data_IF_367238374416
#
_entry.id   IF_367238374416
#
_cell.length_a   1.000
_cell.length_b   1.000
_cell.length_c   1.000
_cell.angle_alpha   90.00
_cell.angle_beta   90.00
_cell.angle_gamma   90.00
#
_symmetry.space_group_name_H-M   'P 1'
#
loop_
_entity.id
_entity.type
_entity.pdbx_description
1 polymer ?
#
# COMPACT_ATOMS: atom_id res chain seq x y z
N UNK A 1 -22.09 5.00 -53.72
CA UNK A 1 -20.76 5.06 -53.62
C UNK A 1 -21.19 5.22 -51.85
N UNK A 2 -20.41 3.85 -50.75
CA UNK A 2 -20.13 4.81 -49.58
C UNK A 2 -18.95 4.60 -48.89
N UNK A 3 -18.92 5.19 -47.56
CA UNK A 3 -17.80 5.42 -47.61
C UNK A 3 -17.02 4.37 -46.80
N UNK A 4 -15.28 4.51 -47.16
CA UNK A 4 -14.47 3.05 -46.59
C UNK A 4 -14.93 3.31 -45.30
N UNK A 5 -14.87 2.02 -44.23
CA UNK A 5 -14.98 1.49 -42.98
C UNK A 5 -13.66 2.14 -42.50
N UNK A 6 -13.66 2.86 -41.40
CA UNK A 6 -12.42 3.33 -40.42
C UNK A 6 -11.72 2.49 -40.52
N UNK A 7 -10.43 2.43 -40.97
CA UNK A 7 -8.97 1.45 -40.08
C UNK A 7 -9.52 1.67 -38.81
N UNK A 8 -9.49 1.22 -37.96
CA UNK A 8 -8.95 0.96 -36.48
C UNK A 8 -7.30 1.31 -36.41
N UNK A 9 -7.33 2.71 -35.81
CA UNK A 9 -5.85 3.28 -35.92
C UNK A 9 -5.07 2.39 -34.86
N UNK A 10 -4.42 1.09 -34.68
CA UNK A 10 -3.58 0.44 -34.18
C UNK A 10 -2.92 1.70 -33.22
N UNK A 11 -3.26 1.42 -32.03
CA UNK A 11 -1.86 2.37 -31.42
C UNK A 11 -0.45 1.53 -31.25
N UNK A 12 0.66 2.20 -31.83
CA UNK A 12 1.60 1.37 -31.67
C UNK A 12 2.54 1.28 -30.20
N UNK A 13 2.26 0.61 -30.33
CA UNK A 13 3.20 0.35 -28.35
C UNK A 13 4.10 0.85 -28.51
N UNK A 14 4.26 2.36 -27.77
CA UNK A 14 5.79 2.20 -27.49
C UNK A 14 6.34 1.22 -27.07
N UNK A 15 7.66 0.81 -27.10
CA UNK A 15 7.82 -0.31 -26.81
C UNK A 15 8.10 -0.67 -25.07
N UNK A 16 7.96 -1.75 -24.80
CA UNK A 16 8.36 -2.79 -23.48
C UNK A 16 7.58 -3.20 -22.11
N UNK A 17 6.48 -2.03 -22.01
CA UNK A 17 5.23 -2.32 -20.92
C UNK A 17 4.23 -2.99 -22.04
N UNK A 18 3.59 -3.91 -20.88
CA UNK A 18 2.12 -4.38 -21.47
C UNK A 18 0.93 -3.44 -21.38
N UNK A 19 -0.14 -3.64 -22.29
CA UNK A 19 -1.01 -2.29 -22.54
C UNK A 19 -1.83 -2.34 -21.31
N UNK A 20 -2.13 -3.71 -20.18
CA UNK A 20 -2.96 -3.63 -19.16
C UNK A 20 -2.19 -3.05 -18.30
N UNK A 21 -0.71 -2.90 -18.01
CA UNK A 21 -0.16 -2.03 -17.08
C UNK A 21 0.27 -0.60 -17.31
N UNK A 22 0.01 -0.02 -18.85
CA UNK A 22 0.14 1.31 -19.30
C UNK A 22 -1.67 1.88 -18.76
N UNK A 23 -2.51 0.82 -19.15
CA UNK A 23 -3.76 1.36 -18.52
C UNK A 23 -3.49 1.38 -16.76
N UNK A 24 -3.31 0.60 -16.10
CA UNK A 24 -3.00 1.12 -15.05
C UNK A 24 -2.20 2.40 -14.68
N UNK A 25 -1.38 2.55 -15.45
CA UNK A 25 -0.48 3.70 -14.60
C UNK A 25 -1.11 4.89 -15.11
N UNK A 26 -2.50 5.15 -16.39
CA UNK A 26 -2.83 6.19 -16.63
C UNK A 26 -4.15 6.30 -16.05
N UNK A 27 -4.87 4.72 -15.86
CA UNK A 27 -6.22 5.32 -15.27
C UNK A 27 -6.03 5.47 -13.10
N UNK A 28 -5.07 6.08 -12.69
CA UNK A 28 -4.45 6.50 -11.31
C UNK A 28 -5.03 7.30 -11.19
N UNK A 29 -5.16 7.82 -9.87
CA UNK A 29 -5.50 8.87 -9.17
C UNK A 29 -4.91 9.33 -8.77
N UNK A 30 -3.41 9.61 -9.15
CA UNK A 30 -2.19 9.90 -8.64
C UNK A 30 -1.74 10.22 -10.35
N UNK A 31 -0.95 11.02 -10.80
CA UNK A 31 -1.11 11.26 -12.80
C UNK A 31 0.79 10.82 -12.44
N UNK A 32 0.54 10.00 -13.34
CA UNK A 32 2.08 9.87 -13.95
C UNK A 32 2.86 10.75 -14.78
N UNK A 33 3.78 11.26 -14.02
CA UNK A 33 4.55 12.31 -14.62
C UNK A 33 5.94 12.50 -15.02
N UNK A 34 6.47 13.35 -15.72
CA UNK A 34 8.28 13.50 -15.75
C UNK A 34 8.65 13.71 -14.93
N UNK A 35 10.18 12.53 -14.29
CA UNK A 35 10.64 12.26 -13.71
C UNK A 35 11.40 13.63 -12.70
N UNK A 36 11.59 14.35 -13.57
CA UNK A 36 13.24 15.72 -13.31
C UNK A 36 12.02 16.90 -13.08
N UNK A 37 11.13 17.05 -13.50
CA UNK A 37 10.27 18.72 -13.55
C UNK A 37 7.84 18.34 -13.16
N UNK A 38 8.08 16.97 -13.02
CA UNK A 38 6.79 16.54 -13.11
C UNK A 38 6.65 17.45 -11.57
N UNK A 39 5.10 17.99 -11.24
CA UNK A 39 4.22 18.04 -9.80
C UNK A 39 2.78 17.56 -9.75
N UNK A 40 2.52 17.38 -8.02
CA UNK A 40 1.56 17.05 -7.97
C UNK A 40 0.75 15.52 -8.92
N UNK A 41 1.96 14.40 -8.78
CA UNK A 41 2.22 13.54 -9.55
C UNK A 41 3.39 12.47 -8.82
N UNK A 42 3.45 11.08 -9.47
CA UNK A 42 4.21 10.40 -9.39
C UNK A 42 5.07 10.13 -10.82
N UNK A 43 6.26 9.57 -10.08
CA UNK A 43 6.75 9.20 -11.46
C UNK A 43 7.92 7.66 -10.89
N UNK A 44 8.94 6.76 -11.83
CA UNK A 44 9.22 5.83 -11.70
C UNK A 44 10.88 6.24 -11.63
N UNK A 45 11.70 6.87 -10.67
CA UNK A 45 12.89 6.87 -10.25
C UNK A 45 14.29 5.53 -10.97
N UNK A 46 15.14 5.91 -11.47
CA UNK A 46 16.39 4.99 -11.62
C UNK A 46 16.39 4.35 -10.28
N UNK A 47 16.90 3.13 -9.98
CA UNK A 47 16.68 2.06 -9.28
C UNK A 47 18.26 2.55 -8.86
N UNK A 48 19.10 3.06 -9.22
CA UNK A 48 20.87 3.55 -8.57
C UNK A 48 20.96 4.20 -7.82
N UNK A 49 19.76 5.16 -7.62
CA UNK A 49 19.41 6.52 -6.65
C UNK A 49 19.16 6.00 -5.35
N UNK A 50 18.88 4.53 -5.10
CA UNK A 50 18.92 3.75 -3.80
C UNK A 50 19.76 3.32 -3.45
N UNK A 51 20.71 3.33 -2.15
CA UNK A 51 21.68 3.25 -1.74
C UNK A 51 21.05 1.46 -1.03
N UNK A 52 21.48 0.30 -1.49
CA UNK A 52 21.06 -1.07 -0.42
C UNK A 52 22.44 -1.70 -0.48
N UNK A 53 22.23 -2.87 0.76
CA UNK A 53 23.26 -3.92 1.05
C UNK A 53 23.68 -4.33 -0.47
N UNK A 54 25.23 -4.45 -0.41
CA UNK A 54 26.02 -5.50 -1.21
C UNK A 54 26.14 -6.64 -1.28
N UNK A 55 26.80 -7.18 -1.78
CA UNK A 55 27.00 -8.61 -1.85
C UNK A 55 27.90 -8.89 -0.68
N UNK A 56 28.81 -8.34 -0.75
CA UNK A 56 29.75 -8.00 1.01
C UNK A 56 29.36 -7.20 2.35
N UNK A 57 27.92 -7.26 2.25
CA UNK A 57 27.57 -5.85 3.36
C UNK A 57 27.70 -6.37 4.60
N UNK A 58 27.73 -8.07 4.78
CA UNK A 58 27.85 -8.75 6.32
C UNK A 58 29.18 -8.54 6.74
N UNK A 59 29.91 -8.65 5.73
CA UNK A 59 31.07 -8.41 5.71
C UNK A 59 31.74 -7.33 6.40
N UNK A 60 31.52 -5.93 5.55
CA UNK A 60 32.28 -5.02 5.22
C UNK A 60 31.01 -3.24 5.30
N UNK A 61 29.79 -4.03 5.81
CA UNK A 61 28.98 -2.99 5.86
C UNK A 61 28.83 -1.59 4.79
N UNK A 62 29.32 -2.26 3.45
CA UNK A 62 29.11 -1.12 2.33
C UNK A 62 27.80 -1.63 1.60
N UNK A 63 27.20 -0.59 1.46
CA UNK A 63 26.31 -0.57 0.72
C UNK A 63 26.38 -0.09 -0.71
N UNK A 64 25.61 -0.59 -2.14
CA UNK A 64 25.73 -0.03 -3.57
C UNK A 64 24.82 0.04 -4.07
N UNK A 65 24.28 1.35 -5.08
CA UNK A 65 23.63 1.37 -6.24
C UNK A 65 22.93 0.00 -6.19
N UNK A 66 21.14 0.11 -6.05
CA UNK A 66 20.42 -0.96 -6.08
C UNK A 66 19.84 -1.68 -7.52
N UNK A 67 20.34 -0.80 -8.85
CA UNK A 67 19.95 -0.79 -10.31
C UNK A 67 18.77 -1.62 -10.41
N UNK A 68 18.21 -2.38 -10.90
CA UNK A 68 16.69 -2.72 -11.57
C UNK A 68 15.65 -3.36 -10.78
N UNK A 69 14.49 -2.64 -10.47
CA UNK A 69 13.44 -3.52 -9.89
C UNK A 69 13.33 -4.55 -10.01
N UNK A 70 12.79 -5.42 -9.20
CA UNK A 70 12.14 -6.44 -9.49
C UNK A 70 10.82 -6.91 -10.13
N UNK A 71 10.56 -6.22 -10.11
CA UNK A 71 8.59 -5.91 -10.31
C UNK A 71 8.32 -4.20 -11.03
N UNK A 72 7.56 -4.38 -12.44
CA UNK A 72 7.63 -2.66 -13.16
C UNK A 72 6.62 -2.29 -12.37
N UNK A 73 6.88 -1.49 -12.06
CA UNK A 73 6.04 0.03 -11.98
C UNK A 73 4.70 -0.05 -12.22
N UNK A 74 3.37 -0.12 -11.63
CA UNK A 74 2.10 -0.54 -12.02
C UNK A 74 1.08 0.80 -11.76
N UNK A 75 1.55 1.68 -10.88
CA UNK A 75 0.07 2.66 -10.81
C UNK A 75 0.77 3.37 -9.56
N UNK A 76 0.37 4.33 -9.11
CA UNK A 76 -0.48 4.76 -7.61
C UNK A 76 -1.17 5.02 -7.36
N UNK A 77 -2.07 5.42 -6.14
CA UNK A 77 -3.07 6.06 -6.10
C UNK A 77 -2.90 6.57 -4.52
N UNK A 78 -3.41 8.16 -4.87
CA UNK A 78 -4.07 8.57 -3.32
C UNK A 78 -5.31 8.42 -3.58
N UNK A 79 -5.92 8.06 -2.45
CA UNK A 79 -7.53 7.46 -1.86
C UNK A 79 -7.40 8.23 -0.70
N UNK A 80 -9.10 8.69 -0.51
CA UNK A 80 -9.78 8.65 1.00
C UNK A 80 -10.81 8.12 0.72
N UNK A 81 -11.40 8.14 2.32
CA UNK A 81 -12.75 7.32 2.66
C UNK A 81 -12.80 7.92 3.61
N UNK A 82 -14.13 7.84 4.50
CA UNK A 82 -14.78 7.93 5.80
C UNK A 82 -14.20 6.90 6.70
N UNK A 83 -13.58 5.78 6.48
CA UNK A 83 -12.84 4.92 7.03
C UNK A 83 -11.99 4.21 6.58
N UNK A 84 -10.90 3.52 7.27
CA UNK A 84 -9.89 2.64 6.44
C UNK A 84 -10.23 1.90 6.09
N UNK A 85 -9.37 1.69 4.72
CA UNK A 85 -9.61 1.20 3.18
C UNK A 85 -8.67 -0.38 3.48
N UNK A 86 -9.21 -1.29 3.82
CA UNK A 86 -8.15 -2.86 3.69
C UNK A 86 -8.53 -3.79 2.49
N UNK A 87 -7.28 -4.16 2.24
CA UNK A 87 -7.64 -5.75 1.34
C UNK A 87 -8.09 -4.88 -0.17
N UNK A 88 -7.63 -3.52 -0.81
CA UNK A 88 -7.52 -2.80 -1.70
C UNK A 88 -8.06 -3.62 -3.07
N UNK A 89 -7.08 -4.60 -3.60
CA UNK A 89 -6.82 -5.35 -4.48
C UNK A 89 -8.10 -6.38 -4.56
N UNK A 90 -8.83 -6.88 -3.49
CA UNK A 90 -10.08 -7.51 -3.45
C UNK A 90 -11.35 -6.97 -3.70
N UNK A 91 -11.20 -5.38 -4.25
CA UNK A 91 -12.53 -4.53 -4.31
C UNK A 91 -12.54 -5.22 -5.43
N UNK A 92 -14.11 -5.07 -6.01
CA UNK A 92 -14.90 -5.19 -7.80
C UNK A 92 -14.04 -3.99 -8.40
N UNK A 93 -14.02 -2.61 -7.64
CA UNK A 93 -13.56 -1.65 -8.07
C UNK A 93 -12.19 -1.38 -8.46
N UNK A 94 -11.06 -2.08 -8.06
CA UNK A 94 -10.20 -2.20 -8.09
C UNK A 94 -9.62 -1.93 -9.55
N UNK A 95 -9.51 -0.74 -9.82
CA UNK A 95 -8.51 -0.29 -11.08
C UNK A 95 -7.59 -1.26 -11.85
N UNK A 96 -6.53 -1.34 -11.12
CA UNK A 96 -5.30 -2.65 -11.35
C UNK A 96 -5.71 -4.14 -11.65
N UNK A 97 -6.58 -4.64 -11.01
CA UNK A 97 -6.69 -5.98 -10.71
C UNK A 97 -7.97 -5.48 -12.39
N UNK A 98 -8.66 -4.84 -12.41
CA UNK A 98 -10.21 -4.50 -14.02
C UNK A 98 -9.12 -4.36 -14.83
N UNK A 99 -8.27 -3.82 -15.10
CA UNK A 99 -7.40 -3.87 -16.16
C UNK A 99 -6.42 -4.86 -16.12
N UNK A 100 -6.17 -5.73 -15.60
CA UNK A 100 -4.95 -6.71 -15.59
C UNK A 100 -6.23 -7.86 -15.92
N UNK A 101 -7.76 -7.93 -15.28
CA UNK A 101 -8.83 -9.03 -15.59
C UNK A 101 -9.35 -8.83 -16.84
N UNK A 102 -9.28 -7.20 -17.62
CA UNK A 102 -9.65 -7.24 -18.58
C UNK A 102 -8.51 -7.76 -19.74
N UNK A 103 -7.26 -7.65 -19.41
CA UNK A 103 -6.59 -8.18 -20.64
C UNK A 103 -6.53 -9.52 -20.90
N UNK A 104 -6.49 -10.33 -19.69
CA UNK A 104 -6.86 -11.79 -19.48
C UNK A 104 -7.71 -12.35 -20.28
N UNK A 105 -8.71 -11.36 -20.28
CA UNK A 105 -9.97 -11.30 -20.99
C UNK A 105 -10.05 -11.65 -22.75
N UNK A 106 -9.01 -10.50 -23.39
CA UNK A 106 -8.95 -10.39 -24.48
C UNK A 106 -7.82 -10.90 -25.37
N UNK A 107 -7.07 -11.51 -24.46
CA UNK A 107 -5.49 -11.95 -25.32
C UNK A 107 -5.67 -13.42 -24.82
N UNK A 108 -7.10 -14.04 -24.73
CA UNK A 108 -7.28 -15.65 -24.32
C UNK A 108 -6.21 -16.60 -23.73
N UNK A 109 -5.11 -16.08 -23.10
CA UNK A 109 -3.94 -16.25 -22.73
C UNK A 109 -4.27 -16.14 -20.96
N UNK A 110 -4.26 -16.88 -20.62
CA UNK A 110 -3.55 -16.55 -19.17
C UNK A 110 -2.91 -15.80 -18.73
N UNK A 111 -2.78 -14.98 -18.99
CA UNK A 111 -1.04 -14.45 -18.53
C UNK A 111 -0.93 -14.20 -17.30
N UNK A 112 -0.09 -14.69 -16.53
CA UNK A 112 0.11 -15.28 -15.17
C UNK A 112 0.37 -14.27 -14.16
N UNK A 113 0.21 -13.17 -14.35
CA UNK A 113 0.43 -12.01 -14.08
C UNK A 113 0.57 -11.71 -12.63
N UNK A 114 1.33 -10.99 -11.90
CA UNK A 114 1.76 -11.27 -10.54
C UNK A 114 1.69 -9.38 -10.12
N UNK A 115 0.57 -8.81 -9.23
CA UNK A 115 0.11 -7.67 -8.24
C UNK A 115 0.82 -7.73 -6.84
N UNK A 116 1.50 -7.14 -7.23
CA UNK A 116 2.34 -6.64 -5.60
C UNK A 116 1.80 -4.83 -5.05
N UNK A 117 0.40 -4.65 -4.03
CA UNK A 117 1.01 -3.63 -3.60
C UNK A 117 1.14 -3.09 -1.93
N UNK A 118 1.68 -2.09 -2.14
CA UNK A 118 1.79 -1.72 -1.04
C UNK A 118 0.83 -0.28 -0.83
N UNK A 119 -0.12 -0.52 0.55
CA UNK A 119 -1.44 0.63 0.78
C UNK A 119 -0.70 0.95 2.39
N UNK A 120 -0.09 2.57 2.07
CA UNK A 120 0.45 2.89 3.08
C UNK A 120 -0.67 3.73 4.19
N UNK A 121 -1.43 3.23 4.60
CA UNK A 121 -2.43 4.25 5.43
C UNK A 121 -2.47 4.85 6.50
N UNK A 122 -3.04 5.84 6.52
CA UNK A 122 -2.96 7.22 7.27
C UNK A 122 -4.23 7.44 7.91
N UNK A 123 -4.60 7.03 8.92
CA UNK A 123 -5.75 7.65 9.81
C UNK A 123 -5.59 9.07 9.93
N UNK A 124 -7.02 9.55 10.34
CA UNK A 124 -7.73 11.03 10.12
C UNK A 124 -8.53 10.74 11.25
N UNK A 125 -9.03 11.86 11.65
CA UNK A 125 -9.92 11.97 12.95
C UNK A 125 -11.63 11.94 11.79
N UNK A 126 -11.78 12.19 10.14
CA UNK A 126 -12.76 12.23 9.77
C UNK A 126 -12.51 11.58 8.91
N UNK A 127 -11.58 11.99 7.79
CA UNK A 127 -11.05 10.98 6.31
C UNK A 127 -9.88 10.33 6.71
N UNK A 128 -9.75 9.02 6.62
CA UNK A 128 -8.65 8.21 5.91
C UNK A 128 -8.30 8.24 4.60
N UNK A 129 -6.67 8.58 4.71
CA UNK A 129 -5.98 8.28 3.46
C UNK A 129 -5.39 7.26 3.17
N UNK A 130 -5.05 6.81 1.98
CA UNK A 130 -4.39 5.17 1.52
C UNK A 130 -3.33 6.25 0.41
N UNK A 131 -1.87 5.96 0.43
CA UNK A 131 -1.24 6.01 -0.48
C UNK A 131 -0.74 4.41 -1.26
N UNK A 132 -1.38 4.13 -2.18
CA UNK A 132 -1.13 2.78 -2.43
C UNK A 132 -0.36 2.73 -3.73
N UNK A 133 0.59 1.77 -3.83
CA UNK A 133 2.26 2.07 -4.74
C UNK A 133 1.73 0.44 -5.44
N UNK A 134 1.53 0.58 -6.57
CA UNK A 134 1.50 -1.04 -7.35
C UNK A 134 2.51 -1.23 -8.29
N UNK A 135 2.83 -2.16 -7.64
CA UNK A 135 3.89 -3.38 -8.85
C UNK A 135 3.44 -4.59 -9.67
N UNK A 136 4.10 -4.83 -10.74
CA UNK A 136 3.63 -5.99 -11.39
C UNK A 136 4.72 -6.62 -12.19
N UNK A 137 4.74 -8.27 -11.71
CA UNK A 137 5.44 -9.20 -13.02
C UNK A 137 4.27 -9.54 -14.11
N UNK A 138 4.79 -9.67 -15.24
CA UNK A 138 4.11 -10.43 -16.67
C UNK A 138 4.20 -11.85 -16.41
N UNK A 139 5.08 -12.34 -15.78
CA UNK A 139 5.37 -13.59 -15.34
C UNK A 139 5.92 -14.22 -14.29
N UNK A 140 4.87 -14.43 -13.16
CA UNK A 140 5.64 -15.37 -12.03
C UNK A 140 6.86 -16.52 -11.83
N UNK A 141 6.95 -16.62 -13.12
CA UNK A 141 7.72 -17.60 -13.12
C UNK A 141 8.99 -16.78 -13.40
N UNK A 142 9.59 -15.23 -13.25
CA UNK A 142 10.13 -14.28 -13.10
C UNK A 142 10.32 -13.79 -11.53
N UNK A 143 9.48 -14.19 -10.81
CA UNK A 143 9.60 -14.71 -9.24
C UNK A 143 9.96 -15.82 -9.16
N UNK A 144 11.36 -16.22 -9.00
CA UNK A 144 11.81 -17.30 -9.55
C UNK A 144 12.16 -17.68 -8.23
N UNK A 145 11.90 -19.13 -8.18
CA UNK A 145 11.20 -20.31 -6.89
C UNK A 145 12.04 -20.08 -5.89
N UNK A 146 13.49 -19.54 -6.08
CA UNK A 146 14.60 -19.80 -4.75
C UNK A 146 14.90 -18.03 -4.61
N UNK A 147 13.77 -16.88 -5.25
CA UNK A 147 14.13 -15.77 -4.46
C UNK A 147 13.93 -15.43 -3.01
N UNK A 148 14.65 -14.44 -2.84
CA UNK A 148 14.10 -13.32 -1.53
C UNK A 148 13.13 -13.61 -2.02
N UNK A 149 12.21 -12.66 -2.83
CA UNK A 149 11.06 -11.82 -2.73
C UNK A 149 10.16 -13.25 -2.87
N UNK A 150 10.40 -14.12 -4.16
CA UNK A 150 9.38 -15.48 -3.24
C UNK A 150 9.20 -15.75 -2.07
N UNK A 151 10.15 -16.06 -1.11
CA UNK A 151 10.18 -16.55 -0.14
C UNK A 151 9.10 -15.38 0.94
N UNK A 152 9.22 -14.20 0.24
CA UNK A 152 8.27 -13.16 1.04
C UNK A 152 6.73 -12.98 0.73
N UNK A 153 6.90 -13.69 -0.62
CA UNK A 153 5.56 -13.54 -0.93
C UNK A 153 4.74 -14.86 -0.62
N UNK A 154 5.59 -16.01 -0.34
CA UNK A 154 4.80 -17.07 -0.27
C UNK A 154 5.27 -17.63 1.20
N UNK A 155 5.68 -16.85 2.25
CA UNK A 155 5.74 -16.84 3.55
C UNK A 155 4.88 -16.92 4.53
N UNK A 156 5.50 -16.79 5.77
CA UNK A 156 4.66 -16.97 7.12
C UNK A 156 4.30 -14.66 6.96
N UNK A 157 3.61 -14.51 7.91
CA UNK A 157 3.65 -12.70 8.28
C UNK A 157 4.96 -12.84 9.30
N UNK A 158 5.45 -13.79 10.30
CA UNK A 158 6.43 -13.60 10.92
C UNK A 158 7.58 -13.54 10.06
N UNK A 159 8.22 -14.20 9.26
CA UNK A 159 9.12 -13.34 8.05
C UNK A 159 8.82 -12.35 7.32
N UNK A 160 7.20 -11.91 7.12
CA UNK A 160 7.32 -10.68 6.37
C UNK A 160 6.93 -9.77 7.23
N UNK A 161 7.00 -9.79 8.43
CA UNK A 161 7.32 -8.32 9.41
C UNK A 161 8.81 -8.35 9.76
N UNK A 162 9.73 -9.20 9.52
CA UNK A 162 10.82 -9.08 9.91
C UNK A 162 11.86 -8.49 9.00
N UNK A 163 11.54 -8.58 7.35
CA UNK A 163 12.04 -8.58 6.63
C UNK A 163 11.16 -7.18 5.55
N UNK A 164 10.17 -6.57 6.08
CA UNK A 164 9.86 -5.95 4.97
C UNK A 164 10.31 -4.41 5.29
N UNK A 165 10.92 -3.97 4.67
CA UNK A 165 11.99 -2.63 4.82
C UNK A 165 11.23 -1.33 3.58
N UNK A 166 11.11 -0.38 4.17
CA UNK A 166 11.13 1.12 2.79
C UNK A 166 12.61 2.09 3.05
N UNK A 167 12.46 1.76 1.95
CA UNK A 167 14.26 3.26 1.84
C UNK A 167 13.63 4.45 1.14
N UNK A 168 14.12 5.48 1.79
CA UNK A 168 13.23 6.66 1.71
C UNK A 168 14.61 7.65 1.06
N UNK A 169 14.40 8.74 0.18
CA UNK A 169 15.27 9.63 -0.23
C UNK A 169 14.63 11.09 -0.51
N UNK A 170 14.67 12.16 0.10
CA UNK A 170 14.05 13.29 0.06
C UNK A 170 15.37 13.78 -1.30
N UNK A 171 14.12 14.11 -2.46
CA UNK A 171 14.66 14.87 -3.23
C UNK A 171 14.82 15.94 -3.55
N UNK A 172 13.46 16.49 -2.79
CA UNK A 172 12.69 18.20 -2.90
C UNK A 172 12.78 17.90 -1.40
N UNK A 173 12.99 19.42 -0.63
CA UNK A 173 11.99 19.71 0.48
C UNK A 173 12.66 20.77 1.78
N UNK A 174 11.84 21.02 2.46
CA UNK A 174 12.53 22.13 3.23
C UNK A 174 13.03 21.27 4.54
N UNK A 175 14.33 21.78 5.07
CA UNK A 175 15.34 20.86 5.58
C UNK A 175 14.71 20.52 6.80
N UNK A 176 13.86 20.76 7.43
CA UNK A 176 13.19 19.91 8.37
C UNK A 176 12.54 18.70 7.69
N UNK A 177 11.85 18.39 6.93
CA UNK A 177 11.70 17.17 6.26
C UNK A 177 12.65 16.41 5.85
N UNK A 178 13.79 17.09 5.49
CA UNK A 178 14.86 16.51 5.22
C UNK A 178 15.88 15.73 6.24
N UNK A 179 15.57 16.67 8.10
CA UNK A 179 16.18 15.77 8.74
C UNK A 179 14.73 15.05 9.46
N UNK A 180 13.75 14.72 9.40
CA UNK A 180 12.94 14.13 9.75
C UNK A 180 12.73 12.76 8.87
N UNK A 181 12.83 12.94 7.84
CA UNK A 181 12.42 11.90 7.12
C UNK A 181 14.22 11.37 6.98
N UNK A 182 15.14 11.95 6.84
CA UNK A 182 16.43 11.44 6.11
C UNK A 182 17.06 10.74 7.93
N UNK A 183 17.00 11.04 8.96
CA UNK A 183 16.86 10.14 9.93
C UNK A 183 16.53 8.82 9.82
N UNK A 184 15.68 8.78 9.27
CA UNK A 184 14.90 7.44 9.42
C UNK A 184 14.66 6.83 7.21
N UNK A 185 16.30 7.42 6.87
CA UNK A 185 16.23 6.91 5.22
C UNK A 185 16.05 5.22 5.06
N UNK A 186 16.37 4.60 6.16
CA UNK A 186 15.57 3.29 5.80
C UNK A 186 14.46 2.82 6.94
N UNK A 187 13.59 2.20 6.97
CA UNK A 187 13.25 1.75 7.82
C UNK A 187 12.69 0.17 7.69
N UNK A 188 12.25 -1.37 8.47
CA UNK A 188 11.81 -2.36 8.89
C UNK A 188 10.66 -1.62 9.49
N UNK A 189 9.33 -1.67 7.99
CA UNK A 189 8.06 -1.42 8.50
C UNK A 189 7.38 -2.57 8.93
N UNK A 190 7.95 -3.59 8.63
CA UNK A 190 7.00 -4.73 9.32
C UNK A 190 7.23 -5.04 10.80
N UNK A 191 8.34 -4.66 11.02
CA UNK A 191 8.57 -4.50 12.61
C UNK A 191 8.25 -3.00 13.15
N UNK A 192 8.60 -1.96 12.75
CA UNK A 192 8.28 -0.57 13.63
C UNK A 192 6.61 -0.45 13.13
N UNK A 193 5.16 -1.17 12.62
CA UNK A 193 4.17 -0.76 12.43
C UNK A 193 3.05 -2.35 12.10
N UNK A 194 2.23 -1.86 11.97
CA UNK A 194 1.31 -3.07 12.04
C UNK A 194 0.94 -3.20 10.56
N UNK A 195 1.25 -4.14 10.22
CA UNK A 195 1.44 -4.83 8.74
C UNK A 195 0.44 -5.66 8.87
N UNK A 196 -0.76 -5.70 7.85
CA UNK A 196 -1.62 -6.58 7.24
C UNK A 196 -1.74 -7.21 6.04
N UNK A 197 -1.61 -8.56 5.83
CA UNK A 197 -1.29 -9.06 4.26
C UNK A 197 -1.99 -9.73 3.94
N UNK A 198 -2.61 -8.94 2.31
CA UNK A 198 -3.27 -10.13 1.83
C UNK A 198 -3.01 -10.60 0.83
N UNK A 199 -2.99 -11.77 0.56
CA UNK A 199 -2.74 -12.87 -0.47
C UNK A 199 -3.90 -13.28 -1.11
N UNK A 200 -3.79 -13.14 -2.35
CA UNK A 200 -4.78 -13.65 -3.28
C UNK A 200 -4.36 -14.86 -4.42
N UNK A 201 -4.45 -15.06 -5.84
CA UNK A 201 -4.50 -16.14 -6.38
C UNK A 201 -3.17 -15.22 -7.46
N UNK A 202 -3.01 -14.70 -7.40
CA UNK A 202 -1.66 -13.55 -8.31
C UNK A 202 -1.94 -12.11 -7.75
N UNK A 203 -1.88 -12.20 -6.23
CA UNK A 203 -1.34 -10.91 -5.99
C UNK A 203 -1.03 -11.13 -4.39
N UNK A 204 -0.11 -10.06 -3.59
CA UNK A 204 -0.34 -9.65 -2.40
C UNK A 204 -0.28 -8.72 -2.35
N UNK A 205 -0.43 -7.82 -0.84
CA UNK A 205 -1.32 -6.75 -0.72
C UNK A 205 -0.61 -6.32 0.93
N UNK A 206 0.38 -5.42 1.32
CA UNK A 206 0.41 -4.63 2.11
C UNK A 206 -0.03 -3.83 2.84
N UNK A 207 -1.42 -3.92 3.65
CA UNK A 207 -1.53 -2.91 4.60
C UNK A 207 -0.22 -2.45 5.53
N UNK A 208 0.03 -0.84 5.59
CA UNK A 208 0.67 -0.46 6.59
C UNK A 208 0.29 0.63 7.52
N UNK A 209 -0.14 0.25 8.76
CA UNK A 209 -1.03 1.22 9.66
C UNK A 209 -0.17 2.24 9.94
N UNK A 210 0.09 3.16 9.28
CA UNK A 210 0.73 4.62 9.76
C UNK A 210 0.70 5.05 11.28
N UNK A 211 -0.41 4.86 11.71
CA UNK A 211 -1.19 5.38 12.86
C UNK A 211 -1.16 4.32 14.18
N UNK A 212 -0.22 3.21 13.96
CA UNK A 212 -0.09 2.00 15.01
C UNK A 212 1.50 2.44 15.49
N UNK A 213 2.25 3.71 15.00
CA UNK A 213 3.10 4.17 15.77
C UNK A 213 3.17 5.90 16.32
N UNK A 214 3.24 6.40 16.87
CA UNK A 214 3.48 7.73 17.00
C UNK A 214 4.96 8.78 16.67
N UNK A 215 5.83 7.91 16.25
CA UNK A 215 7.17 8.44 15.77
C UNK A 215 6.64 8.37 14.11
N UNK A 216 6.41 6.99 13.93
CA UNK A 216 6.25 7.39 12.17
C UNK A 216 5.30 8.20 11.80
N UNK A 217 3.61 8.12 12.96
CA UNK A 217 3.16 9.41 12.62
C UNK A 217 3.09 10.51 12.74
N UNK A 218 4.28 11.57 13.26
CA UNK A 218 4.93 12.56 13.56
C UNK A 218 5.39 13.01 12.40
N UNK A 219 6.42 11.85 12.11
CA UNK A 219 7.45 12.13 10.71
C UNK A 219 6.48 12.35 9.38
N UNK A 220 5.49 11.21 9.36
CA UNK A 220 4.28 11.77 8.33
C UNK A 220 4.02 12.89 8.30
N UNK A 221 3.33 13.39 9.39
CA UNK A 221 2.38 14.83 9.64
C UNK A 221 3.51 15.86 9.49
N UNK A 222 4.69 15.85 9.57
CA UNK A 222 5.69 16.71 9.11
C UNK A 222 6.09 17.05 7.89
N UNK A 223 5.92 15.75 7.09
CA UNK A 223 6.29 15.24 5.65
C UNK A 223 4.90 16.19 4.50
N UNK A 224 3.88 15.59 5.33
CA UNK A 224 2.12 16.14 4.72
C UNK A 224 2.08 17.53 5.23
N UNK A 225 2.84 18.26 6.19
CA UNK A 225 2.86 19.67 6.53
C UNK A 225 3.42 20.55 5.61
N UNK A 226 4.50 19.59 4.70
CA UNK A 226 5.21 20.05 3.51
C UNK A 226 4.99 19.47 2.39
N UNK A 227 3.77 18.49 2.05
CA UNK A 227 4.07 17.85 1.16
C UNK A 227 3.70 18.85 -0.35
N UNK A 228 3.49 19.77 -0.62
CA UNK A 228 3.62 20.73 -1.83
C UNK A 228 4.81 20.99 -2.12
N UNK A 229 5.60 21.00 -1.28
CA UNK A 229 7.47 21.41 -1.72
C UNK A 229 8.45 20.09 -1.48
N UNK A 230 7.66 19.11 -1.50
CA UNK A 230 7.82 17.54 -1.16
C UNK A 230 8.46 16.79 -2.52
N UNK A 231 9.55 16.12 -2.18
CA UNK A 231 9.99 14.88 -3.66
C UNK A 231 10.77 14.08 -2.35
N UNK A 232 9.83 12.83 -2.60
CA UNK A 232 10.27 11.91 -2.29
C UNK A 232 10.37 10.61 -2.78
N UNK A 233 11.88 9.94 -3.42
CA UNK A 233 12.10 8.42 -3.88
C UNK A 233 11.64 7.96 -2.51
N UNK A 234 10.77 6.57 -2.53
CA UNK A 234 10.16 5.27 -1.70
C UNK A 234 10.23 4.85 -2.44
N UNK A 235 11.69 3.86 -1.99
CA UNK A 235 11.79 2.27 -2.10
C UNK A 235 10.87 1.14 -1.57
N UNK A 236 10.92 -0.10 -1.98
CA UNK A 236 10.48 -1.06 -1.05
C UNK A 236 11.16 -2.75 -1.30
N UNK A 237 11.59 -3.02 0.05
CA UNK A 237 13.10 -4.00 -0.29
C UNK A 237 12.32 -5.30 0.56
N UNK A 238 12.72 -6.39 0.63
CA UNK A 238 13.14 -7.50 1.43
C UNK A 238 14.41 -7.49 1.74
N UNK A 239 14.37 -7.24 2.88
CA UNK A 239 15.74 -6.85 3.77
C UNK A 239 16.01 -8.46 3.73
N UNK A 240 17.68 -8.17 3.23
CA UNK A 240 18.36 -9.78 2.90
C UNK A 240 19.62 -9.23 4.40
N UNK A 241 19.30 -10.55 5.20
CA UNK A 241 19.97 -11.31 6.27
C UNK A 241 20.73 -12.25 6.54
N UNK A 242 20.88 -12.94 5.55
CA UNK A 242 21.90 -13.72 5.19
C UNK A 242 22.58 -13.75 4.03
N UNK A 243 23.91 -14.42 3.55
CA UNK A 243 24.95 -13.70 2.49
C UNK A 243 23.97 -14.42 1.67
N UNK A 244 23.36 -15.42 1.26
CA UNK A 244 22.86 -16.05 -0.07
C UNK A 244 21.67 -15.38 -0.21
N UNK A 245 21.23 -14.15 0.48
CA UNK A 245 20.45 -13.32 0.53
C UNK A 245 20.49 -11.93 -0.26
N UNK A 246 22.32 -11.83 -0.02
CA UNK A 246 22.65 -10.66 -0.74
C UNK A 246 22.98 -10.77 -2.52
N UNK A 247 23.00 -9.38 -2.90
CA UNK A 247 23.04 -8.48 -2.61
C UNK A 247 21.50 -7.83 -2.40
N UNK A 248 20.81 -7.18 -1.91
CA UNK A 248 19.64 -6.65 -1.41
C UNK A 248 18.85 -5.71 -3.21
N UNK A 249 18.03 -6.08 -3.45
CA UNK A 249 17.06 -5.98 -4.56
C UNK A 249 16.44 -5.01 -4.35
N UNK A 250 15.56 -3.99 -4.87
CA UNK A 250 14.15 -3.45 -4.95
C UNK A 250 13.49 -4.71 -5.53
N UNK A 251 12.06 -4.13 -4.37
CA UNK A 251 11.26 -5.17 -5.18
C UNK A 251 10.00 -4.09 -6.22
N UNK A 252 10.24 -2.91 -5.66
CA UNK A 252 10.01 -1.50 -6.95
C UNK A 252 10.32 0.22 -6.17
N UNK A 253 10.32 0.52 -6.94
CA UNK A 253 10.09 2.01 -6.69
C UNK A 253 9.62 2.87 -7.04
N UNK A 254 9.11 4.49 -6.38
CA UNK A 254 8.25 5.16 -6.84
C UNK A 254 8.96 6.64 -6.33
N UNK A 255 8.78 8.18 -7.26
CA UNK A 255 8.89 9.15 -6.76
C UNK A 255 7.58 9.95 -6.48
N UNK A 256 7.40 10.40 -6.00
CA UNK A 256 5.96 11.32 -5.06
C UNK A 256 6.54 12.71 -5.02
N UNK A 257 5.62 13.15 -6.37
CA UNK A 257 6.39 14.99 -6.65
C UNK A 257 4.85 15.56 -5.71
N UNK A 258 5.51 16.89 -5.15
CA UNK A 258 4.80 17.75 -4.38
C UNK A 258 2.76 17.46 -4.85
N UNK A 259 2.81 16.37 -4.46
CA UNK A 259 1.58 15.57 -4.45
C UNK A 259 0.13 17.13 -2.79
N UNK A 260 -1.01 17.38 -3.53
CA UNK A 260 -1.79 18.02 -2.87
C UNK A 260 -3.01 16.95 -2.06
N UNK A 261 -3.18 17.28 -0.73
CA UNK A 261 -3.83 16.57 -0.29
C UNK A 261 -4.92 16.38 -0.27
N UNK A 262 -5.72 17.42 -1.24
CA UNK A 262 -6.91 17.65 -1.57
C UNK A 262 -7.03 16.90 -2.97
N UNK A 263 -6.31 16.17 -3.79
CA UNK A 263 -6.16 15.47 -4.96
C UNK A 263 -6.46 14.01 -4.88
N UNK A 264 -6.57 13.56 -3.53
CA UNK A 264 -7.42 12.47 -3.00
C UNK A 264 -8.21 12.06 -3.63
N UNK A 265 -8.77 11.13 -3.50
CA UNK A 265 -10.01 9.88 -5.03
C UNK A 265 -11.13 10.06 -3.99
N UNK A 266 -12.12 10.43 -3.78
CA UNK A 266 -13.06 9.43 -2.85
C UNK A 266 -13.20 8.59 -3.17
N UNK A 267 -13.16 7.37 -2.21
CA UNK A 267 -13.98 5.61 -2.41
C UNK A 267 -14.46 5.61 -1.32
N UNK A 268 -15.46 5.11 -1.61
CA UNK A 268 -16.74 4.51 -0.77
C UNK A 268 -15.96 3.69 -0.07
N UNK A 269 -16.76 3.75 1.34
CA UNK A 269 -16.33 2.55 2.21
C UNK A 269 -16.96 1.16 1.85
N UNK A 270 -16.55 0.15 1.76
CA UNK A 270 -17.65 -0.99 2.08
C UNK A 270 -18.07 -1.16 3.15
N UNK A 271 -19.69 -1.05 3.47
CA UNK A 271 -20.26 -1.21 4.36
C UNK A 271 -20.36 -2.65 5.15
N UNK A 272 -19.22 -2.71 5.98
CA UNK A 272 -19.43 -4.27 6.32
C UNK A 272 -20.60 -3.31 7.55
N UNK A 273 -21.77 -3.94 7.84
CA UNK A 273 -22.92 -3.82 8.50
C UNK A 273 -22.56 -4.12 10.25
N UNK A 274 -21.97 -3.22 10.50
CA UNK A 274 -21.39 -3.06 12.23
C UNK A 274 -22.37 -4.09 12.78
N UNK A 275 -22.08 -5.78 12.98
CA UNK A 275 -23.08 -5.70 14.32
C UNK A 275 -23.05 -5.11 15.38
N UNK A 276 -24.11 -5.42 15.47
CA UNK A 276 -24.32 -4.31 16.65
C UNK A 276 -24.33 -4.74 18.33
N UNK A 277 -23.31 -3.95 18.35
CA UNK A 277 -23.26 -4.49 19.62
C UNK A 277 -24.00 -4.52 20.83
N UNK A 278 -24.86 -5.65 21.18
CA UNK A 278 -26.39 -5.56 21.77
C UNK A 278 -25.05 -5.38 23.65
N UNK A 279 -25.48 -4.15 23.84
CA UNK A 279 -25.73 -3.85 24.94
C UNK A 279 -26.21 -4.86 26.30
N UNK A 280 -25.63 -6.11 26.34
CA UNK A 280 -26.25 -6.54 28.11
C UNK A 280 -26.60 -5.46 28.51
N UNK A 281 -27.75 -4.70 28.89
CA UNK A 281 -28.04 -4.12 30.13
C UNK A 281 -28.07 -5.29 31.21
N UNK A 282 -27.53 -4.54 32.78
CA UNK A 282 -27.49 -5.89 33.70
C UNK A 282 -28.66 -4.77 34.18
N UNK A 283 -29.45 -5.83 34.94
CA UNK A 283 -30.99 -5.55 35.54
C UNK A 283 -30.62 -5.28 36.78
N UNK A 284 -31.69 -3.79 36.83
CA UNK A 284 -31.87 -3.72 38.51
C UNK A 284 -33.41 -4.03 38.48
N UNK A 285 -33.55 -5.16 39.07
CA UNK A 285 -34.87 -5.17 39.49
C UNK A 285 -35.15 -4.60 40.50
N UNK A 286 -36.12 -3.31 40.85
CA UNK A 286 -36.69 -2.76 42.31
C UNK A 286 -37.72 -3.75 42.92
N UNK A 287 -37.43 -4.19 43.88
CA UNK A 287 -38.24 -4.96 45.29
C UNK A 287 -38.60 -3.81 46.03
N UNK A 288 -40.15 -3.59 45.65
CA UNK A 288 -41.17 -2.58 46.28
C UNK A 288 -41.31 -3.80 47.88
N UNK A 289 -40.90 -2.92 48.56
CA UNK A 289 -41.16 -3.25 50.07
C UNK A 289 -42.20 -1.92 50.39
N UNK A 290 -43.45 -2.64 50.38
CA UNK A 290 -44.64 -1.91 51.20
C UNK A 290 -44.83 -2.63 52.76
N UNK A 291 -44.30 -1.86 53.78
CA UNK A 291 -45.50 -2.55 55.15
C UNK A 291 -46.00 -1.09 55.43
N UNK A 292 -47.22 -0.96 55.70
CA UNK A 292 -47.91 -0.52 56.97
C UNK A 292 -49.09 -1.35 57.40
N UNK A 293 -48.89 -1.44 58.72
CA UNK A 293 -50.16 -2.30 59.37
C UNK A 293 -51.52 -1.75 59.08
N UNK A 294 -52.00 -2.74 59.05
CA UNK A 294 -53.31 -2.85 59.86
C UNK A 294 -54.48 -3.85 59.70
N UNK A 295 -55.42 -4.53 60.70
CA UNK A 295 -55.98 -5.95 60.04
C UNK A 295 -55.25 -7.60 60.83
N UNK A 296 -55.34 -7.83 61.83
CA UNK A 296 -56.02 -8.43 62.46
C UNK A 296 -56.70 -8.94 62.45
N UNK A 297 -56.53 -10.43 63.08
CA UNK A 297 -57.50 -11.63 63.18
C UNK A 297 -58.06 -12.28 62.05
N UNK A 298 -58.08 -13.74 61.71
CA UNK A 298 -58.67 -14.48 63.24
C UNK A 298 -58.62 -15.76 62.26
N UNK A 299 -57.80 -16.86 63.38
CA UNK A 299 -58.46 -18.64 63.37
C UNK A 299 -58.72 -19.40 62.45
N UNK A 300 -57.77 -20.23 62.33
CA UNK A 300 -58.20 -21.82 62.65
C UNK A 300 -58.35 -22.50 61.29
N UNK A 301 -56.86 -23.75 60.95
CA UNK A 301 -56.95 -24.77 60.28
C UNK A 301 -56.09 -24.79 59.32
#
# INVERSE_FOLDING_TARGET
MSPPPYAHRRSVSVGGIPDWICDSINGGSLRHVDLNNGTNGWASPPGELFSLRSSDYLKNRQKSPAGDYLLAPAGMDWLKSTAKMEHLLSRPDNRVMQALKRSQQNQGQSMKSFVFAVNLQIPGAKEHHSAVFYFAAEDPESLQSCSLLNKFVHGDDTFRNQRFKLVNRIVKGPWIVKRAVGNHGACLLGKALHCSYYRGPNYLEIDVDIGSSAIANAILHVALGHVTAVTIDMGFVVEAQTEDELPEKLIGGVRVCQMEMSSATVVEASHVPQVAHVSRGIGCARVNHHMSADDLLALDH
#
